data_IF_935057262532
#
_entry.id   IF_935057262532
#
_cell.length_a   1.000
_cell.length_b   1.000
_cell.length_c   1.000
_cell.angle_alpha   90.00
_cell.angle_beta   90.00
_cell.angle_gamma   90.00
#
_symmetry.space_group_name_H-M   'P 1'
#
loop_
_entity.id
_entity.type
_entity.pdbx_description
1 polymer ?
#
# COMPACT_ATOMS: atom_id res chain seq x y z
N UNK A 1 40.25 -5.29 33.94
CA UNK A 1 39.19 -5.88 32.79
C UNK A 1 37.89 -5.12 33.44
N UNK A 2 37.59 -4.26 32.56
CA UNK A 2 36.39 -4.40 32.79
C UNK A 2 35.67 -4.02 31.46
N UNK A 3 34.78 -5.91 30.94
CA UNK A 3 33.94 -5.22 29.68
C UNK A 3 32.80 -4.68 29.14
N UNK A 4 32.91 -3.08 28.93
CA UNK A 4 31.72 -2.86 28.40
C UNK A 4 31.12 -3.67 26.95
N UNK A 5 29.85 -4.34 27.37
CA UNK A 5 29.08 -4.79 26.46
C UNK A 5 28.37 -4.12 25.73
N UNK A 6 28.97 -3.54 24.31
CA UNK A 6 28.21 -2.59 23.67
C UNK A 6 26.78 -3.32 23.44
N UNK A 7 25.74 -2.71 24.12
CA UNK A 7 24.16 -3.14 23.58
C UNK A 7 23.90 -2.14 22.54
N UNK A 8 24.50 -2.99 21.10
CA UNK A 8 24.47 -2.16 20.08
C UNK A 8 22.24 -2.34 20.42
N UNK A 9 22.09 -0.94 19.74
CA UNK A 9 20.74 -1.05 19.53
C UNK A 9 20.21 -1.54 17.93
N UNK A 10 19.12 -3.10 18.33
CA UNK A 10 18.98 -3.45 17.19
C UNK A 10 18.31 -2.97 16.53
N UNK A 11 18.49 -2.34 15.37
CA UNK A 11 17.39 -2.17 14.45
C UNK A 11 16.69 -2.96 14.30
N UNK A 12 15.28 -2.72 13.93
CA UNK A 12 14.75 -3.19 13.36
C UNK A 12 14.12 -3.89 12.56
N UNK A 13 13.64 -5.07 11.79
CA UNK A 13 13.33 -5.57 10.58
C UNK A 13 12.14 -4.68 10.05
N UNK A 14 11.92 -4.40 8.52
CA UNK A 14 10.76 -3.97 8.30
C UNK A 14 9.56 -4.21 8.30
N UNK A 15 10.09 -5.92 8.68
CA UNK A 15 8.65 -7.26 8.89
C UNK A 15 8.17 -6.55 10.56
N UNK A 16 9.26 -6.41 11.64
CA UNK A 16 8.62 -5.96 12.68
C UNK A 16 8.23 -4.99 12.80
N UNK A 17 8.69 -3.79 11.82
CA UNK A 17 8.32 -2.25 11.80
C UNK A 17 6.94 -2.55 11.17
N UNK A 18 6.22 -3.39 10.30
CA UNK A 18 5.16 -3.56 9.75
C UNK A 18 4.33 -4.09 11.09
N UNK A 19 4.54 -5.16 11.50
CA UNK A 19 3.84 -5.33 12.73
C UNK A 19 3.59 -5.00 13.73
N UNK A 20 4.03 -3.75 13.79
CA UNK A 20 3.96 -2.77 14.99
C UNK A 20 2.71 -1.59 14.42
N UNK A 21 3.23 -0.92 13.43
CA UNK A 21 2.41 -0.39 12.55
C UNK A 21 0.85 -0.65 12.15
N UNK A 22 0.59 -2.28 12.06
CA UNK A 22 -0.49 -3.19 12.50
C UNK A 22 -1.63 -3.16 13.38
N UNK A 23 -0.16 -3.16 14.66
CA UNK A 23 -0.88 -3.26 16.17
C UNK A 23 -1.36 -1.96 16.48
N UNK A 24 -0.98 -0.76 15.90
CA UNK A 24 -1.31 0.44 16.18
C UNK A 24 -2.80 0.93 15.28
N UNK A 25 -2.75 0.29 13.87
CA UNK A 25 -3.68 0.18 13.12
C UNK A 25 -5.46 -0.34 13.59
N UNK A 26 -5.03 -1.99 14.68
CA UNK A 26 -5.54 -2.56 15.19
C UNK A 26 -6.17 -1.91 16.60
N UNK A 27 -5.40 -1.06 17.26
CA UNK A 27 -5.30 -0.49 19.00
C UNK A 27 -6.41 0.63 18.72
N UNK A 28 -6.24 1.47 17.61
CA UNK A 28 -7.42 2.41 17.30
C UNK A 28 -8.61 2.44 16.89
N UNK A 29 -8.55 1.05 15.90
CA UNK A 29 -10.27 0.52 15.50
C UNK A 29 -11.03 0.04 16.90
N UNK A 30 -10.63 -0.38 18.06
CA UNK A 30 -11.14 -0.52 19.13
C UNK A 30 -11.94 0.75 20.08
N UNK A 31 -10.87 1.38 19.91
CA UNK A 31 -11.57 2.92 20.32
C UNK A 31 -12.71 3.30 20.21
N UNK A 32 -13.12 3.32 18.69
CA UNK A 32 -14.16 3.33 17.99
C UNK A 32 -15.65 2.63 18.26
N UNK A 33 -15.18 1.89 18.69
CA UNK A 33 -16.53 0.41 19.07
C UNK A 33 -17.52 0.95 19.99
N UNK A 34 -17.57 2.22 20.80
CA UNK A 34 -18.44 2.58 21.82
C UNK A 34 -19.29 3.72 22.34
N UNK A 35 -19.43 4.40 21.45
CA UNK A 35 -20.36 5.80 21.58
C UNK A 35 -21.83 5.05 20.73
N UNK A 36 -22.35 4.51 21.39
CA UNK A 36 -23.84 4.83 20.90
C UNK A 36 -24.08 5.88 21.27
N UNK A 37 -24.55 7.08 20.47
CA UNK A 37 -25.50 8.58 20.71
C UNK A 37 -26.90 8.09 20.80
N UNK A 38 -27.13 7.88 22.34
CA UNK A 38 -28.86 7.88 22.49
C UNK A 38 -29.21 9.43 21.92
N UNK A 39 -29.56 9.01 21.15
CA UNK A 39 -31.09 9.91 20.86
C UNK A 39 -32.72 9.83 20.62
N UNK A 40 -32.79 10.67 21.68
CA UNK A 40 -33.97 10.24 21.68
C UNK A 40 -35.23 10.56 20.54
N UNK A 41 -35.77 10.10 19.91
CA UNK A 41 -37.23 10.36 18.46
C UNK A 41 -37.56 9.51 18.81
N UNK A 42 -38.60 9.54 19.00
CA UNK A 42 -40.09 8.53 18.54
C UNK A 42 -40.11 8.68 16.33
N UNK A 43 -40.67 7.60 16.24
CA UNK A 43 -40.70 7.56 14.23
C UNK A 43 -39.90 6.39 13.88
N UNK A 44 -40.41 5.22 13.67
CA UNK A 44 -39.70 4.25 12.47
C UNK A 44 -39.43 4.18 11.20
N UNK A 45 -37.92 3.86 11.24
CA UNK A 45 -37.72 3.89 9.73
C UNK A 45 -36.15 3.15 9.79
N UNK A 46 -36.04 1.96 8.81
CA UNK A 46 -35.06 0.97 8.99
C UNK A 46 -33.49 1.74 9.08
N UNK A 47 -33.28 1.32 10.71
CA UNK A 47 -31.79 1.59 10.94
C UNK A 47 -30.79 0.71 10.42
N UNK A 48 -30.09 0.79 9.20
CA UNK A 48 -29.05 0.53 8.93
C UNK A 48 -27.98 1.29 9.65
N UNK A 49 -27.41 0.87 10.64
CA UNK A 49 -26.50 0.95 11.92
C UNK A 49 -24.82 0.95 10.73
N UNK A 50 -24.81 2.43 10.20
CA UNK A 50 -23.59 2.46 9.14
C UNK A 50 -22.12 2.65 10.17
N UNK A 51 -21.68 1.24 10.42
CA UNK A 51 -20.24 0.97 11.23
C UNK A 51 -19.51 2.00 10.68
N UNK A 52 -19.35 3.22 10.97
CA UNK A 52 -18.19 4.25 10.90
C UNK A 52 -17.03 2.94 10.87
N UNK A 53 -16.39 2.51 9.52
CA UNK A 53 -14.96 2.45 9.61
C UNK A 53 -13.86 3.58 9.64
N UNK A 54 -13.19 3.65 10.74
CA UNK A 54 -12.17 4.44 11.05
C UNK A 54 -10.88 4.09 10.65
N UNK A 55 -10.39 4.76 9.98
CA UNK A 55 -8.56 4.21 9.21
C UNK A 55 -7.95 4.88 9.40
N UNK A 56 -6.87 5.34 10.30
CA UNK A 56 -5.45 6.27 10.94
C UNK A 56 -4.74 6.11 9.81
N UNK A 57 -4.54 7.53 9.09
CA UNK A 57 -4.04 7.85 7.79
C UNK A 57 -2.73 7.37 8.54
N UNK A 58 -1.61 8.16 9.61
CA UNK A 58 -0.57 7.98 9.92
C UNK A 58 -0.03 6.88 9.95
N UNK A 59 -0.73 5.54 10.63
CA UNK A 59 -0.18 4.06 10.08
C UNK A 59 -0.32 3.54 9.53
N UNK A 60 -1.44 3.73 8.53
CA UNK A 60 -1.75 3.45 7.53
C UNK A 60 -0.40 3.85 6.10
N UNK A 61 0.04 4.92 6.22
CA UNK A 61 0.96 5.21 5.06
C UNK A 61 2.26 4.81 5.70
N UNK A 62 2.44 4.83 7.09
CA UNK A 62 3.57 4.14 7.51
C UNK A 62 4.16 2.71 6.92
N UNK A 63 2.83 2.01 7.22
CA UNK A 63 2.50 0.62 6.63
C UNK A 63 3.01 0.43 4.93
N UNK A 64 2.26 1.43 4.56
CA UNK A 64 2.76 1.53 3.00
C UNK A 64 4.58 2.03 2.74
N UNK A 65 4.96 3.15 3.50
CA UNK A 65 6.42 3.58 3.45
C UNK A 65 7.09 1.82 3.77
N UNK A 66 6.93 1.03 4.43
CA UNK A 66 7.74 0.37 4.32
C UNK A 66 7.92 -0.77 3.49
N UNK A 67 6.72 -0.82 2.62
CA UNK A 67 7.00 -1.40 1.38
C UNK A 67 7.97 -0.36 0.29
N UNK A 68 7.66 0.49 0.22
CA UNK A 68 9.32 1.22 -0.08
C UNK A 68 10.54 1.19 0.23
N UNK A 69 10.43 0.39 1.21
CA UNK A 69 11.95 0.37 1.81
C UNK A 69 12.67 -0.77 1.68
N UNK A 70 11.58 -2.13 1.96
CA UNK A 70 11.86 -3.56 1.41
C UNK A 70 12.25 -3.28 -0.28
N UNK A 71 11.63 -2.44 -1.26
CA UNK A 71 11.86 -2.34 -2.09
C UNK A 71 13.00 -1.46 -2.77
N UNK A 72 13.41 -0.23 -1.74
CA UNK A 72 14.88 0.09 -1.97
C UNK A 72 15.84 -0.73 -1.85
N UNK A 73 15.77 -1.79 -0.51
CA UNK A 73 16.70 -3.04 -0.49
C UNK A 73 17.10 -3.44 -1.61
N UNK A 74 16.09 -3.89 -2.40
CA UNK A 74 15.71 -4.81 -3.60
C UNK A 74 17.16 -3.97 -4.55
N UNK A 75 16.71 -2.95 -4.97
CA UNK A 75 17.42 -1.94 -5.22
C UNK A 75 16.84 -1.68 -7.33
N UNK A 76 17.50 -0.85 -8.02
CA UNK A 76 17.06 -0.38 -8.78
C UNK A 76 16.04 -1.03 -10.25
N UNK A 77 16.04 -2.14 -10.18
CA UNK A 77 14.90 -3.03 -10.72
C UNK A 77 13.40 -2.15 -10.46
N UNK A 78 13.15 -2.57 -9.07
CA UNK A 78 12.12 -1.69 -8.61
C UNK A 78 11.86 -0.40 -8.70
N UNK A 79 12.48 0.23 -9.46
CA UNK A 79 12.58 2.23 -9.34
C UNK A 79 10.79 2.46 -9.72
N UNK A 80 10.22 1.88 -10.90
CA UNK A 80 8.71 2.44 -11.43
C UNK A 80 7.72 1.87 -10.06
N UNK A 81 7.83 0.63 -9.61
CA UNK A 81 7.20 0.26 -8.29
C UNK A 81 6.85 0.96 -7.14
N UNK A 82 8.49 1.69 -6.88
CA UNK A 82 8.37 2.18 -5.58
C UNK A 82 8.12 3.57 -5.78
N UNK A 83 7.86 4.02 -6.93
CA UNK A 83 7.65 5.84 -7.21
C UNK A 83 6.27 6.08 -7.40
N UNK A 84 5.79 4.46 -7.74
CA UNK A 84 3.94 4.45 -7.54
C UNK A 84 3.67 4.59 -6.31
N UNK A 85 4.16 3.89 -5.63
CA UNK A 85 4.02 3.45 -4.38
C UNK A 85 4.05 4.98 -3.25
N UNK A 86 5.09 5.69 -3.49
CA UNK A 86 5.54 7.16 -3.15
C UNK A 86 4.78 8.04 -3.41
N UNK A 87 4.29 8.27 -4.97
CA UNK A 87 4.10 9.51 -5.16
C UNK A 87 2.17 8.96 -4.55
N UNK A 88 1.91 7.79 -4.44
CA UNK A 88 0.47 7.42 -3.99
C UNK A 88 0.43 7.89 -2.73
N UNK A 89 0.95 7.93 -1.84
CA UNK A 89 1.84 7.92 -0.37
C UNK A 89 2.07 9.46 0.20
N UNK A 90 2.54 10.35 -0.84
CA UNK A 90 2.59 11.35 -0.91
C UNK A 90 1.54 12.63 -0.97
N UNK A 91 0.30 11.85 -1.96
CA UNK A 91 -0.69 12.29 -2.36
C UNK A 91 -1.52 12.55 -1.10
N UNK A 92 -1.67 11.44 -0.61
CA UNK A 92 -2.38 11.63 0.88
C UNK A 92 -1.35 12.37 1.95
N UNK A 93 -0.87 11.99 2.04
CA UNK A 93 0.41 13.23 3.06
C UNK A 93 -0.10 14.69 2.63
N UNK A 94 -0.01 15.03 1.56
CA UNK A 94 -0.39 16.27 0.95
C UNK A 94 -1.76 17.23 1.28
N UNK A 95 -3.14 15.69 1.21
CA UNK A 95 -4.34 15.94 1.73
C UNK A 95 -4.58 16.23 3.24
N UNK A 96 -3.47 15.51 3.46
CA UNK A 96 -3.46 16.03 5.56
C UNK A 96 -3.53 16.70 6.12
N UNK A 97 -2.58 17.51 5.52
CA UNK A 97 -1.51 18.87 5.92
C UNK A 97 -2.08 19.95 5.19
N UNK A 98 -3.19 20.30 4.54
CA UNK A 98 -4.42 21.07 4.68
C UNK A 98 -5.21 21.14 5.97
N UNK A 99 -5.59 19.98 6.19
CA UNK A 99 -6.40 19.96 7.80
C UNK A 99 -5.52 18.79 8.53
N UNK A 100 -4.63 18.89 9.27
CA UNK A 100 -4.39 17.86 10.17
C UNK A 100 -5.45 17.33 11.14
N UNK A 101 -6.27 17.67 11.17
CA UNK A 101 -7.28 17.63 12.48
C UNK A 101 -8.63 17.13 11.91
N UNK A 102 -8.86 17.50 10.46
CA UNK A 102 -10.08 16.40 9.76
C UNK A 102 -9.73 15.10 9.06
N UNK A 103 -8.36 15.44 8.67
CA UNK A 103 -7.70 14.46 7.59
C UNK A 103 -7.10 13.49 7.95
N UNK A 104 -7.22 13.32 9.00
CA UNK A 104 -6.29 12.09 10.22
C UNK A 104 -7.02 10.90 10.27
N UNK A 105 -7.78 10.30 9.68
CA UNK A 105 -8.86 9.18 8.65
C UNK A 105 -8.92 9.40 7.20
N UNK A 106 -8.24 8.50 6.93
CA UNK A 106 -8.26 8.19 5.77
C UNK A 106 -9.79 8.07 4.95
N UNK A 107 -11.12 7.29 5.76
CA UNK A 107 -12.14 7.72 5.40
C UNK A 107 -13.22 8.78 5.53
N UNK A 108 -12.41 10.16 6.05
CA UNK A 108 -13.18 11.35 5.66
C UNK A 108 -12.00 12.28 4.50
N UNK A 109 -11.28 11.51 3.92
CA UNK A 109 -10.52 12.22 2.96
C UNK A 109 -11.40 11.79 1.58
N UNK A 110 -11.27 10.17 1.26
CA UNK A 110 -12.39 9.40 0.65
C UNK A 110 -13.55 10.05 0.65
N UNK A 111 -14.59 11.04 1.87
CA UNK A 111 -15.98 11.08 1.71
C UNK A 111 -15.94 12.35 0.87
N UNK A 112 -14.50 13.13 1.56
CA UNK A 112 -14.88 14.50 0.85
C UNK A 112 -14.45 14.45 -0.79
N UNK A 113 -13.72 13.69 -0.73
CA UNK A 113 -13.22 13.76 -2.54
C UNK A 113 -14.80 13.00 -3.40
N UNK A 114 -15.53 12.46 -2.49
CA UNK A 114 -16.35 11.63 -3.09
C UNK A 114 -17.84 12.77 -3.52
N UNK A 115 -17.59 13.50 -2.03
CA UNK A 115 -18.97 14.57 -2.52
C UNK A 115 -18.51 16.02 -3.18
N UNK A 116 -17.16 16.15 -3.86
CA UNK A 116 -17.07 17.06 -4.18
C UNK A 116 -16.92 16.44 -5.85
N UNK A 117 -17.22 15.12 -6.04
CA UNK A 117 -17.07 14.57 -7.01
C UNK A 117 -15.79 14.47 -7.97
N UNK A 118 -14.61 14.66 -7.52
CA UNK A 118 -13.50 14.28 -7.30
C UNK A 118 -12.18 13.38 -7.14
N UNK A 119 -13.53 11.96 -6.82
CA UNK A 119 -12.90 10.91 -6.68
C UNK A 119 -12.33 10.39 -7.72
N UNK A 120 -12.81 10.39 -8.86
CA UNK A 120 -12.21 9.62 -10.27
C UNK A 120 -11.55 10.76 -10.69
N UNK A 121 -11.12 12.10 -10.82
CA UNK A 121 -10.79 13.10 -11.84
C UNK A 121 -9.18 12.82 -11.35
N UNK A 122 -8.47 13.04 -12.19
CA UNK A 122 -6.75 13.19 -12.58
C UNK A 122 -6.26 12.37 -11.03
N UNK A 123 -5.02 13.00 -10.82
CA UNK A 123 -4.05 12.12 -9.62
C UNK A 123 -5.19 12.71 -8.39
N UNK A 124 -6.26 12.07 -7.79
CA UNK A 124 -6.90 11.97 -6.74
C UNK A 124 -6.70 10.95 -5.19
N UNK A 125 -6.55 11.18 -4.14
CA UNK A 125 -6.28 10.40 -2.91
C UNK A 125 -7.54 9.20 -2.99
N UNK A 126 -8.62 8.88 -3.42
CA UNK A 126 -9.34 8.20 -3.55
C UNK A 126 -8.39 6.81 -4.31
N UNK A 127 -7.90 7.70 -5.54
CA UNK A 127 -7.25 6.56 -6.56
C UNK A 127 -6.16 6.05 -6.04
N UNK A 128 -4.97 7.02 -5.29
CA UNK A 128 -4.12 6.61 -4.50
C UNK A 128 -4.41 5.52 -3.38
N UNK A 129 -5.29 5.68 -2.65
CA UNK A 129 -5.73 4.69 -1.68
C UNK A 129 -6.28 2.95 -2.16
N UNK A 130 -6.80 2.65 -3.29
CA UNK A 130 -7.01 2.41 -4.18
C UNK A 130 -5.51 1.31 -4.61
N UNK A 131 -4.70 2.16 -5.20
CA UNK A 131 -3.27 1.61 -5.24
C UNK A 131 -2.73 0.86 -4.40
N UNK A 132 -2.71 1.68 -3.39
CA UNK A 132 -1.75 1.34 -2.19
C UNK A 132 -2.28 0.00 -1.50
N UNK A 133 -3.84 0.25 -1.73
CA UNK A 133 -4.37 -0.94 -0.86
C UNK A 133 -4.11 -2.62 -2.34
N UNK A 134 -4.47 -2.25 -3.31
CA UNK A 134 -3.84 -3.16 -3.66
C UNK A 134 -1.82 -3.96 -4.22
N UNK A 135 -1.84 -3.26 -3.91
CA UNK A 135 0.10 -3.09 -3.38
C UNK A 135 0.11 -4.05 -1.83
N UNK A 136 -0.85 -3.60 -1.09
CA UNK A 136 -0.97 -4.11 0.23
C UNK A 136 -1.33 -5.70 0.16
N UNK A 137 -2.13 -5.62 -0.93
CA UNK A 137 -2.93 -7.35 -1.14
C UNK A 137 -1.91 -7.96 -2.07
N UNK A 138 -1.29 -7.41 -2.73
CA UNK A 138 0.15 -8.40 -3.72
C UNK A 138 1.20 -8.59 -2.48
N UNK A 139 1.34 -7.65 -1.67
CA UNK A 139 2.24 -8.17 -0.32
C UNK A 139 1.84 -9.48 0.20
N UNK A 140 0.39 -8.98 0.75
CA UNK A 140 -0.51 -10.53 1.15
C UNK A 140 -0.20 -11.84 1.10
N UNK A 141 -0.60 -12.00 -0.52
CA UNK A 141 -0.64 -12.75 -0.95
C UNK A 141 0.81 -13.47 -1.23
N UNK A 142 1.83 -12.76 -1.79
CA UNK A 142 3.20 -12.93 -1.45
C UNK A 142 3.69 -13.91 -0.52
N UNK A 143 3.28 -13.05 0.80
CA UNK A 143 3.87 -13.37 1.81
C UNK A 143 3.01 -14.89 2.52
N UNK A 144 1.61 -14.80 2.05
CA UNK A 144 0.76 -16.11 1.68
C UNK A 144 1.86 -17.18 1.19
N UNK A 145 2.00 -17.11 0.17
CA UNK A 145 2.73 -18.03 -0.92
C UNK A 145 4.26 -18.79 -0.23
N UNK A 146 4.96 -17.76 0.52
CA UNK A 146 5.85 -17.68 0.78
C UNK A 146 6.22 -18.63 2.55
N UNK A 147 5.03 -18.12 3.31
CA UNK A 147 4.92 -18.90 4.54
C UNK A 147 4.43 -20.19 4.07
N UNK A 148 3.86 -20.14 3.35
CA UNK A 148 3.45 -22.09 3.11
C UNK A 148 4.12 -22.87 2.41
N UNK A 149 5.21 -22.61 1.74
CA UNK A 149 6.38 -23.09 1.18
C UNK A 149 7.34 -22.25 0.74
N UNK A 150 7.98 -21.93 2.13
CA UNK A 150 9.53 -21.04 2.20
C UNK A 150 10.47 -21.52 1.35
N UNK A 151 10.17 -23.17 0.68
CA UNK A 151 11.37 -23.95 -0.69
C UNK A 151 10.94 -22.76 -1.91
N UNK A 152 9.82 -22.53 -2.16
CA UNK A 152 9.37 -21.94 -3.15
C UNK A 152 10.35 -21.13 -4.17
N UNK A 153 10.23 -21.02 -5.46
CA UNK A 153 10.68 -20.36 -6.59
C UNK A 153 10.06 -19.06 -6.37
N UNK A 154 10.93 -17.52 -5.97
CA UNK A 154 10.42 -16.51 -5.75
C UNK A 154 10.03 -15.89 -7.09
N UNK A 155 10.73 -15.73 -7.92
CA UNK A 155 9.18 -15.37 -9.43
C UNK A 155 8.46 -15.86 -9.60
N UNK A 156 8.04 -17.31 -9.48
CA UNK A 156 6.72 -18.07 -9.72
C UNK A 156 5.75 -17.17 -8.41
N UNK A 157 6.00 -16.96 -7.10
CA UNK A 157 5.33 -16.65 -6.00
C UNK A 157 4.69 -14.84 -6.09
N UNK A 158 5.93 -14.25 -7.06
CA UNK A 158 5.62 -13.05 -6.87
C UNK A 158 4.82 -13.18 -8.41
N UNK A 159 5.03 -13.54 -9.52
CA UNK A 159 4.37 -13.68 -10.48
C UNK A 159 2.80 -14.36 -10.21
N UNK A 160 2.47 -15.42 -9.55
CA UNK A 160 1.08 -15.44 -8.75
C UNK A 160 0.78 -14.33 -8.01
N UNK A 161 1.26 -13.88 -7.19
CA UNK A 161 0.59 -12.62 -6.42
C UNK A 161 0.14 -11.34 -7.28
N UNK A 162 0.98 -11.40 -8.41
CA UNK A 162 0.95 -10.24 -9.43
C UNK A 162 -0.67 -10.86 -10.48
N UNK A 163 -0.32 -11.65 -11.14
CA UNK A 163 -1.44 -12.47 -11.87
C UNK A 163 -2.87 -12.25 -10.23
N UNK A 164 -2.78 -11.68 -9.73
CA UNK A 164 -3.82 -11.63 -8.57
C UNK A 164 -4.69 -10.66 -7.85
N UNK A 165 -3.45 -9.84 -8.00
CA UNK A 165 -3.86 -8.39 -7.06
C UNK A 165 -3.31 -7.40 -8.08
N UNK A 166 -2.44 -7.38 -8.67
CA UNK A 166 -2.44 -5.80 -9.88
C UNK A 166 -2.62 -6.30 -11.11
N UNK A 167 -2.59 -7.37 -11.99
CA UNK A 167 -2.65 -7.37 -13.70
C UNK A 167 -3.96 -7.64 -13.62
N UNK A 168 -5.21 -7.70 -13.14
CA UNK A 168 -6.59 -7.60 -13.58
C UNK A 168 -6.57 -6.11 -14.07
N UNK A 169 -5.69 -4.68 -13.15
CA UNK A 169 -5.70 -3.33 -13.25
C UNK A 169 -4.51 -2.55 -13.86
N UNK A 170 -4.02 -3.03 -14.64
CA UNK A 170 -2.45 -2.75 -15.48
C UNK A 170 -3.39 -3.01 -16.88
N UNK A 171 -4.17 -3.47 -17.32
CA UNK A 171 -4.70 -3.40 -18.73
C UNK A 171 -3.42 -4.35 -19.65
N UNK A 172 -3.50 -3.25 -20.79
CA UNK A 172 -1.92 -3.85 -21.38
C UNK A 172 -0.63 -3.70 -21.33
N UNK A 173 -0.30 -2.64 -20.40
CA UNK A 173 1.18 -2.46 -19.79
C UNK A 173 1.01 -3.89 -18.93
N UNK A 174 0.16 -4.47 -18.71
CA UNK A 174 0.43 -5.77 -17.85
C UNK A 174 1.65 -6.92 -18.43
N UNK A 175 1.70 -6.51 -19.68
CA UNK A 175 2.83 -7.51 -20.90
C UNK A 175 4.05 -6.96 -20.79
N UNK A 176 4.45 -5.72 -20.16
CA UNK A 176 5.71 -4.82 -20.30
C UNK A 176 6.00 -5.58 -18.67
N UNK A 177 5.12 -5.80 -17.73
CA UNK A 177 5.60 -5.82 -15.99
C UNK A 177 5.91 -7.79 -16.09
N UNK A 178 5.99 -7.68 -17.44
CA UNK A 178 7.29 -9.97 -17.01
C UNK A 178 8.75 -9.52 -17.46
N UNK A 179 8.75 -8.06 -17.81
CA UNK A 179 10.42 -8.09 -18.13
C UNK A 179 11.13 -7.86 -17.05
N UNK A 180 10.77 -7.30 -15.56
CA UNK A 180 11.61 -7.27 -14.18
C UNK A 180 11.51 -8.46 -13.43
N UNK A 181 10.73 -9.22 -13.72
CA UNK A 181 10.42 -10.65 -13.21
C UNK A 181 11.65 -11.56 -13.08
N UNK A 182 12.28 -11.51 -13.70
CA UNK A 182 14.04 -11.73 -14.69
C UNK A 182 14.94 -10.96 -13.83
N UNK A 183 14.83 -9.79 -12.83
CA UNK A 183 15.62 -9.15 -12.65
C UNK A 183 15.10 -9.18 -10.88
N UNK A 184 14.54 -9.61 -10.25
CA UNK A 184 14.20 -10.06 -8.69
C UNK A 184 15.71 -11.01 -7.98
N UNK A 185 16.22 -10.49 -7.16
CA UNK A 185 16.84 -10.70 -6.49
C UNK A 185 16.74 -12.63 -6.11
N UNK A 186 17.80 -13.19 -6.49
CA UNK A 186 17.78 -14.96 -5.93
C UNK A 186 16.68 -14.61 -4.56
N UNK A 187 16.53 -16.34 -4.05
CA UNK A 187 15.95 -16.23 -3.13
C UNK A 187 16.59 -16.17 -2.02
N UNK A 188 17.49 -16.93 -1.50
CA UNK A 188 18.28 -16.30 -0.58
C UNK A 188 18.94 -14.90 -0.16
N UNK A 189 19.00 -13.88 -1.36
CA UNK A 189 19.24 -12.68 -1.38
C UNK A 189 17.86 -11.79 -0.44
N UNK A 190 16.92 -12.34 -1.36
CA UNK A 190 15.57 -12.63 -0.87
C UNK A 190 15.47 -11.83 0.57
N UNK A 191 15.88 -13.24 1.15
CA UNK A 191 15.48 -14.00 2.41
C UNK A 191 16.25 -12.46 3.52
N UNK A 192 17.97 -12.26 2.48
CA UNK A 192 18.54 -11.78 3.77
C UNK A 192 18.11 -9.92 3.66
N UNK A 193 17.32 -9.89 2.67
CA UNK A 193 16.86 -8.85 2.76
C UNK A 193 15.99 -8.49 3.86
N UNK A 194 14.68 -9.47 3.91
CA UNK A 194 13.92 -9.14 4.91
C UNK A 194 14.28 -9.63 6.08
N UNK A 195 15.64 -9.90 6.94
CA UNK A 195 16.33 -10.22 7.86
C UNK A 195 16.86 -9.44 8.65
N UNK A 196 16.36 -8.96 9.75
CA UNK A 196 17.32 -8.83 10.92
C UNK A 196 18.85 -9.35 11.00
N UNK A 197 19.46 -8.51 11.65
CA UNK A 197 21.02 -9.20 11.73
C UNK A 197 21.07 -10.12 12.75
N UNK A 198 21.27 -11.61 12.28
CA UNK A 198 21.43 -12.98 13.37
C UNK A 198 20.08 -13.26 13.28
N UNK A 199 19.20 -13.39 12.42
CA UNK A 199 17.86 -13.62 12.22
C UNK A 199 17.90 -14.78 11.66
N UNK A 200 17.52 -16.36 12.05
CA UNK A 200 17.50 -17.30 11.66
C UNK A 200 15.91 -17.09 10.66
N UNK A 201 16.43 -18.28 9.80
CA UNK A 201 14.93 -18.40 8.71
C UNK A 201 13.52 -18.87 9.59
N UNK A 202 13.68 -19.49 11.00
CA UNK A 202 12.42 -19.70 11.22
C UNK A 202 11.49 -18.82 11.76
N UNK A 203 12.75 -17.97 12.81
CA UNK A 203 12.29 -16.96 12.99
C UNK A 203 11.55 -16.25 12.01
N UNK A 204 12.14 -15.52 11.09
CA UNK A 204 11.85 -14.76 10.32
C UNK A 204 10.45 -15.36 9.44
N UNK A 205 10.27 -16.75 9.34
CA UNK A 205 8.93 -17.49 8.74
C UNK A 205 7.85 -17.46 10.11
N UNK A 206 8.02 -16.91 11.28
CA UNK A 206 7.38 -16.85 12.24
C UNK A 206 6.86 -15.57 11.91
N UNK A 207 7.59 -14.26 11.97
CA UNK A 207 7.03 -13.03 12.11
C UNK A 207 6.39 -12.82 10.40
N UNK A 208 6.93 -13.29 9.61
CA UNK A 208 6.17 -13.10 8.42
C UNK A 208 4.96 -13.81 8.33
N UNK A 209 4.50 -15.15 9.44
CA UNK A 209 2.98 -15.66 9.39
C UNK A 209 2.28 -14.58 10.22
N UNK A 210 3.10 -13.90 11.45
CA UNK A 210 2.30 -12.92 12.39
C UNK A 210 2.05 -12.01 11.24
N UNK A 211 2.88 -11.20 10.39
CA UNK A 211 2.51 -10.18 9.54
C UNK A 211 1.25 -10.68 8.66
N UNK A 212 0.81 -11.33 7.69
CA UNK A 212 0.24 -12.22 7.34
C UNK A 212 -1.31 -11.96 8.08
N UNK A 213 -1.27 -12.74 9.22
CA UNK A 213 -2.32 -12.81 10.23
C UNK A 213 -2.71 -11.52 10.61
N UNK A 214 -1.94 -10.32 10.47
CA UNK A 214 -2.18 -8.61 10.82
C UNK A 214 -2.55 -8.11 10.21
N UNK A 215 -2.02 -8.22 8.92
CA UNK A 215 -2.05 -7.53 7.27
C UNK A 215 -3.86 -8.21 6.56
N UNK A 216 -3.85 -9.38 6.93
CA UNK A 216 -5.32 -10.00 6.29
C UNK A 216 -6.10 -8.86 6.69
N UNK A 217 -6.90 -8.46 8.04
CA UNK A 217 -8.07 -7.92 8.29
C UNK A 217 -7.94 -6.77 7.92
N UNK A 218 -6.54 -5.96 8.00
CA UNK A 218 -6.36 -4.45 7.66
C UNK A 218 -6.71 -4.52 5.92
N UNK A 219 -6.26 -5.30 5.11
CA UNK A 219 -7.03 -5.88 3.52
C UNK A 219 -8.09 -5.44 3.17
N UNK A 220 -8.97 -6.44 4.29
CA UNK A 220 -10.66 -6.55 4.71
C UNK A 220 -10.92 -5.13 4.39
N UNK A 221 -10.67 -4.73 5.67
CA UNK A 221 -11.42 -3.53 6.05
C UNK A 221 -10.83 -2.39 5.26
N UNK A 222 -9.81 -1.91 4.13
CA UNK A 222 -9.32 -1.49 3.05
C UNK A 222 -10.67 -1.40 2.29
N UNK A 223 -10.50 -2.81 1.39
CA UNK A 223 -11.91 -3.12 0.49
C UNK A 223 -13.04 -2.70 1.32
N UNK A 224 -13.03 -3.19 2.44
CA UNK A 224 -14.88 -2.59 3.02
C UNK A 224 -14.64 -1.14 2.77
N UNK A 225 -13.97 -0.02 2.86
CA UNK A 225 -13.84 1.28 3.00
C UNK A 225 -13.79 1.42 1.53
N UNK A 226 -13.49 0.72 0.65
CA UNK A 226 -13.60 1.04 -0.94
C UNK A 226 -14.95 1.04 -1.26
N UNK A 227 -15.59 0.08 -0.26
CA UNK A 227 -17.25 -0.20 -1.16
C UNK A 227 -18.01 0.64 -0.47
N UNK A 228 -17.82 0.40 0.84
CA UNK A 228 -19.13 2.03 1.78
C UNK A 228 -18.78 3.33 1.55
N UNK A 229 -18.04 3.82 1.05
CA UNK A 229 -17.48 4.84 0.54
C UNK A 229 -17.91 4.95 -1.34
N UNK A 230 -18.81 3.75 -1.17
CA UNK A 230 -19.39 3.44 -2.98
C UNK A 230 -20.26 3.84 -3.26
N UNK A 231 -21.52 4.87 -2.39
CA UNK A 231 -22.58 5.24 -2.87
C UNK A 231 -22.73 6.61 -3.98
N UNK A 232 -21.78 6.89 -4.02
CA UNK A 232 -22.02 7.84 -5.49
C UNK A 232 -20.61 7.75 -6.28
N UNK A 233 -19.39 7.06 -6.01
CA UNK A 233 -18.11 7.40 -6.27
C UNK A 233 -17.09 6.10 -6.86
N UNK A 234 -17.19 4.91 -6.93
CA UNK A 234 -16.27 3.94 -7.88
C UNK A 234 -16.72 2.82 -8.60
N UNK A 235 -16.45 2.89 -9.86
CA UNK A 235 -16.93 2.01 -10.91
C UNK A 235 -15.19 0.90 -10.54
N UNK A 236 -14.60 1.48 -9.56
CA UNK A 236 -13.07 0.74 -9.71
C UNK A 236 -13.41 -0.83 -8.58
N UNK A 237 -14.55 -1.00 -8.55
CA UNK A 237 -14.81 -2.53 -8.10
C UNK A 237 -15.39 -3.01 -9.16
N UNK A 238 -14.94 -3.56 -10.34
CA UNK A 238 -15.15 -4.29 -11.22
C UNK A 238 -14.82 -5.71 -10.84
N UNK A 239 -15.46 -6.12 -10.13
CA UNK A 239 -14.98 -8.30 -9.91
C UNK A 239 -14.26 -7.99 -11.43
N UNK A 240 -13.06 -9.47 -10.56
CA UNK A 240 -12.58 -9.72 -11.90
C UNK A 240 -13.06 -10.67 -13.31
N UNK A 241 -14.63 -11.02 -12.67
CA UNK A 241 -15.61 -11.51 -13.45
C UNK A 241 -15.94 -11.00 -14.62
N UNK A 242 -15.56 -9.18 -15.07
CA UNK A 242 -16.80 -8.31 -15.76
C UNK A 242 -15.77 -6.74 -16.14
N UNK A 243 -14.40 -6.76 -16.42
CA UNK A 243 -13.36 -6.51 -16.94
C UNK A 243 -13.42 -5.87 -18.35
N UNK A 244 -13.72 -5.47 -19.32
CA UNK A 244 -13.62 -5.23 -20.12
C UNK A 244 -14.27 -4.30 -21.41
N UNK A 245 -15.05 -2.83 -20.48
CA UNK A 245 -15.47 -1.86 -21.48
C UNK A 245 -15.47 -0.08 -20.70
N UNK A 246 -15.01 0.19 -19.40
CA UNK A 246 -14.82 1.39 -19.06
C UNK A 246 -13.44 2.03 -18.77
N UNK A 247 -12.16 1.62 -18.83
CA UNK A 247 -11.41 2.14 -18.77
C UNK A 247 -10.72 3.50 -20.06
N UNK A 248 -11.49 4.64 -20.00
CA UNK A 248 -10.74 5.26 -21.20
C UNK A 248 -9.58 5.63 -20.74
N UNK A 249 -8.69 5.54 -21.98
CA UNK A 249 -7.27 5.51 -21.98
C UNK A 249 -6.37 7.15 -21.38
N UNK A 250 -7.28 7.90 -20.47
CA UNK A 250 -6.59 8.95 -19.71
C UNK A 250 -5.99 8.56 -18.46
N UNK A 251 -6.49 8.20 -17.57
CA UNK A 251 -5.53 7.46 -16.43
C UNK A 251 -4.75 6.79 -16.64
N UNK A 252 -4.09 6.11 -18.12
CA UNK A 252 -2.94 5.72 -17.97
C UNK A 252 -1.46 6.04 -18.76
N UNK A 253 -1.61 7.43 -18.11
CA UNK A 253 -0.40 8.76 -18.76
C UNK A 253 -0.11 8.40 -17.61
N UNK A 254 -0.12 8.35 -16.16
CA UNK A 254 0.45 8.47 -15.32
C UNK A 254 1.89 7.72 -15.27
N UNK A 255 1.58 6.49 -15.23
CA UNK A 255 2.41 5.47 -15.46
C UNK A 255 3.37 5.69 -16.84
N UNK A 256 2.89 5.89 -18.13
CA UNK A 256 3.71 6.83 -19.19
C UNK A 256 4.61 7.67 -18.78
N UNK A 257 3.85 8.56 -18.41
CA UNK A 257 4.77 10.23 -17.69
C UNK A 257 6.01 9.79 -16.98
N UNK A 258 5.77 9.23 -16.12
CA UNK A 258 6.88 8.73 -15.48
C UNK A 258 7.69 7.76 -15.98
N UNK A 259 7.46 6.70 -16.64
CA UNK A 259 8.51 5.96 -17.62
C UNK A 259 9.05 6.36 -18.65
N UNK A 260 8.06 8.02 -19.63
CA UNK A 260 8.74 8.38 -20.31
C UNK A 260 10.08 9.72 -19.74
N UNK A 261 9.51 10.03 -18.21
CA UNK A 261 10.41 11.20 -18.06
C UNK A 261 12.03 10.31 -16.65
N UNK A 262 11.28 8.90 -16.34
CA UNK A 262 12.61 7.97 -16.12
C UNK A 262 13.80 7.79 -17.41
N UNK A 263 13.38 7.63 -18.76
CA UNK A 263 14.34 7.48 -19.97
C UNK A 263 14.94 8.79 -19.97
N UNK A 264 14.47 10.15 -19.30
CA UNK A 264 14.92 11.81 -20.22
C UNK A 264 15.94 11.68 -18.93
N UNK A 265 15.90 11.27 -17.22
CA UNK A 265 17.32 11.96 -16.35
C UNK A 265 18.03 10.85 -16.19
N UNK A 266 18.36 9.92 -17.01
CA UNK A 266 19.54 8.90 -16.90
C UNK A 266 20.61 9.04 -18.19
N UNK A 267 20.19 10.02 -18.30
CA UNK A 267 21.35 11.52 -19.26
C UNK A 267 21.92 12.30 -18.53
N UNK A 268 22.96 12.33 -17.81
CA UNK A 268 23.93 13.10 -17.02
C UNK A 268 23.40 14.87 -17.97
N UNK A 269 23.46 15.61 -17.39
CA UNK A 269 24.74 16.67 -16.93
C UNK A 269 24.14 17.80 -15.58
N UNK A 270 25.22 17.55 -15.37
CA UNK A 270 26.10 18.55 -14.45
C UNK A 270 26.61 19.65 -15.45
N UNK A 271 25.71 20.75 -15.53
CA UNK A 271 26.53 22.34 -15.30
C UNK A 271 25.39 23.00 -14.82
N UNK A 272 26.33 24.48 -14.11
CA UNK A 272 25.91 25.64 -13.73
C UNK A 272 24.48 26.67 -14.43
N UNK A 273 24.13 26.78 -12.89
CA UNK A 273 24.37 28.76 -12.74
C UNK A 273 23.18 29.40 -13.32
N UNK A 274 22.04 29.86 -12.48
CA UNK A 274 21.61 31.17 -13.04
C UNK A 274 21.05 31.45 -13.89
N UNK A 275 20.15 32.36 -13.64
CA UNK A 275 19.57 33.74 -14.59
C UNK A 275 18.31 33.44 -15.92
N UNK A 276 16.98 33.47 -15.06
CA UNK A 276 16.29 34.40 -14.98
C UNK A 276 15.62 35.10 -16.74
N UNK A 277 14.44 34.75 -16.92
CA UNK A 277 13.59 35.33 -17.83
C UNK A 277 12.72 34.16 -18.76
#
# INVERSE_FOLDING_TARGET
MKRKRDQAEMVPSEIRAAIDELLLLAADGKSSGGAAVADGGDGGCDQKTTVRHYLPLKPFLALCNLLVQVLDKIGPTMVVLRQDIHSNIERLEKFHDCDPSIYSDVVEILKKEANEGKAKKGASCSKAFVWLTRSLDFTLILLQLLVKDFGRNLEQAVEESYNVALKPWHGWISSAAYKWLSSLPDKNNFVKILKSENEDDAKLKEEMRRLVSLLAPVSEQNREVMVSSNQNCFVFIKSPIFAESLWTGQDEMHLMMDIKNLRYNEKCDFTNSLLLV
#
